data_IF_527163353586
#
_entry.id   IF_527163353586
#
_cell.length_a   1.000
_cell.length_b   1.000
_cell.length_c   1.000
_cell.angle_alpha   90.00
_cell.angle_beta   90.00
_cell.angle_gamma   90.00
#
_symmetry.space_group_name_H-M   'P 1'
#
loop_
_entity.id
_entity.type
_entity.pdbx_description
1 polymer ?
#
# COMPACT_ATOMS: atom_id res chain seq x y z
N UNK A 1 9.38 -15.33 27.36
CA UNK A 1 10.09 -14.46 26.32
C UNK A 1 10.26 -13.39 26.80
N UNK A 2 11.18 -12.95 27.37
CA UNK A 2 11.36 -11.64 28.33
C UNK A 2 11.65 -10.29 27.01
N UNK A 3 10.98 -9.65 27.16
CA UNK A 3 11.97 -8.30 25.79
C UNK A 3 12.57 -7.81 26.90
N UNK A 4 13.85 -7.78 26.83
CA UNK A 4 14.88 -6.95 27.12
C UNK A 4 14.88 -5.14 27.45
N UNK A 5 14.95 -4.69 28.14
CA UNK A 5 14.82 -3.32 28.11
C UNK A 5 15.05 -2.55 26.80
N UNK A 6 14.40 -1.25 26.83
CA UNK A 6 14.09 -0.28 25.86
C UNK A 6 14.96 0.80 25.91
N UNK A 7 16.09 0.32 24.72
CA UNK A 7 17.60 0.80 24.47
C UNK A 7 18.07 0.48 23.33
N UNK A 8 17.96 1.22 22.15
CA UNK A 8 18.56 1.41 20.77
C UNK A 8 18.90 0.03 20.05
N UNK A 9 17.42 -0.42 19.88
CA UNK A 9 17.55 -1.51 18.76
C UNK A 9 18.05 -1.72 17.51
N UNK A 10 19.27 -2.26 17.17
CA UNK A 10 19.48 -2.20 15.72
C UNK A 10 18.59 -2.83 14.76
N UNK A 11 17.36 -2.45 14.05
CA UNK A 11 16.86 -2.83 13.04
C UNK A 11 17.54 -3.15 12.07
N UNK A 12 17.26 -4.30 11.31
CA UNK A 12 18.30 -5.28 9.97
C UNK A 12 17.01 -5.24 8.64
N UNK A 13 17.36 -5.07 7.51
CA UNK A 13 16.76 -5.73 6.49
C UNK A 13 17.13 -7.12 6.28
N UNK A 14 16.09 -8.20 6.06
CA UNK A 14 16.45 -9.56 6.14
C UNK A 14 15.17 -10.50 5.02
N UNK A 15 15.78 -11.55 4.45
CA UNK A 15 14.82 -12.59 3.08
C UNK A 15 15.25 -11.22 1.95
N UNK A 16 16.21 -11.43 1.34
CA UNK A 16 15.97 -11.02 -0.10
C UNK A 16 15.96 -11.98 -1.08
N UNK A 17 14.85 -12.85 -0.91
CA UNK A 17 14.49 -13.96 -1.68
C UNK A 17 13.71 -13.85 -2.76
N UNK A 18 12.98 -12.43 -1.97
CA UNK A 18 11.88 -11.46 -3.33
C UNK A 18 12.30 -10.52 -4.40
N UNK A 19 13.63 -10.01 -3.54
CA UNK A 19 14.42 -9.11 -4.43
C UNK A 19 14.65 -9.07 -5.46
N UNK A 20 14.81 -8.11 -6.26
CA UNK A 20 14.95 -8.61 -8.06
C UNK A 20 15.68 -7.00 -8.21
N UNK A 21 16.79 -6.85 -9.79
CA UNK A 21 17.09 -5.83 -9.84
C UNK A 21 16.28 -5.48 -11.03
N UNK A 22 16.04 -4.14 -11.15
CA UNK A 22 15.03 -3.19 -11.80
C UNK A 22 15.39 -3.71 -13.43
N UNK A 23 14.19 -3.86 -13.98
CA UNK A 23 13.92 -4.62 -15.38
C UNK A 23 14.10 -6.37 -14.96
N UNK A 24 14.52 -6.38 -14.32
CA UNK A 24 14.47 -8.16 -14.02
C UNK A 24 13.33 -8.54 -13.46
N UNK A 25 12.37 -8.09 -12.85
CA UNK A 25 11.29 -8.59 -12.28
C UNK A 25 11.10 -9.69 -12.70
N UNK A 26 10.30 -10.71 -11.82
CA UNK A 26 9.50 -12.00 -12.34
C UNK A 26 8.37 -11.83 -12.59
N UNK A 27 7.44 -12.43 -13.46
CA UNK A 27 5.86 -12.32 -13.48
C UNK A 27 5.09 -12.64 -12.52
N UNK A 28 5.79 -12.83 -11.38
CA UNK A 28 4.78 -13.24 -9.99
C UNK A 28 5.41 -12.02 -9.26
N UNK A 29 4.86 -11.05 -8.54
CA UNK A 29 5.31 -10.70 -7.23
C UNK A 29 5.04 -11.54 -6.28
N UNK A 30 6.00 -11.71 -4.84
CA UNK A 30 5.68 -12.35 -3.80
C UNK A 30 6.01 -11.64 -2.66
N UNK A 31 4.62 -10.76 -2.16
CA UNK A 31 4.37 -9.95 -1.58
C UNK A 31 3.44 -9.77 -0.20
N UNK A 32 3.43 -9.67 0.86
CA UNK A 32 1.96 -9.76 1.70
C UNK A 32 0.71 -8.28 1.00
N UNK A 33 -0.21 -8.71 0.84
CA UNK A 33 -1.18 -7.41 0.29
C UNK A 33 -1.11 -6.40 0.97
N UNK A 34 -0.88 -6.51 2.74
CA UNK A 34 -0.96 -5.04 3.00
C UNK A 34 -0.05 -4.73 2.57
N UNK A 35 0.94 -4.63 2.38
CA UNK A 35 2.54 -3.60 2.03
C UNK A 35 2.91 -3.55 0.59
N UNK A 36 1.44 -4.22 -0.69
CA UNK A 36 2.09 -4.17 -1.83
C UNK A 36 1.22 -2.85 -2.02
N UNK A 37 2.33 -1.99 -2.97
CA UNK A 37 2.18 -1.25 -3.68
C UNK A 37 0.68 -0.52 -4.89
N UNK A 38 -0.02 0.10 -5.34
CA UNK A 38 -0.95 -0.33 -6.42
C UNK A 38 -0.66 -0.49 -7.46
N UNK A 39 0.37 0.26 -7.64
CA UNK A 39 1.06 0.20 -9.49
C UNK A 39 1.30 -1.71 -9.30
N UNK A 40 1.73 -2.02 -8.39
CA UNK A 40 3.15 -3.59 -8.31
C UNK A 40 0.74 -4.31 -8.17
N UNK A 41 -0.18 -3.55 -7.07
CA UNK A 41 -1.06 -4.57 -7.07
C UNK A 41 -1.58 -4.59 -9.10
N UNK A 42 -1.79 -3.47 -9.56
CA UNK A 42 -2.66 -2.99 -10.79
C UNK A 42 -1.98 -3.78 -11.83
N UNK A 43 -0.64 -4.55 -11.45
CA UNK A 43 0.34 -5.47 -12.65
C UNK A 43 1.33 -4.81 -13.35
N UNK A 44 1.71 -2.94 -12.94
CA UNK A 44 2.77 -2.52 -13.87
C UNK A 44 4.08 -2.82 -13.01
N UNK A 45 5.36 -3.02 -13.99
CA UNK A 45 6.46 -2.92 -13.63
C UNK A 45 6.63 -2.59 -12.75
N UNK A 46 7.22 -2.92 -11.62
CA UNK A 46 7.99 -2.21 -10.23
C UNK A 46 8.99 -1.62 -10.13
N UNK A 47 9.53 -0.54 -9.49
CA UNK A 47 10.85 -0.44 -9.01
C UNK A 47 11.22 0.15 -8.03
N UNK A 48 11.84 1.06 -6.98
CA UNK A 48 12.41 1.83 -6.43
C UNK A 48 11.07 2.30 -5.22
N UNK A 49 10.14 3.08 -5.69
CA UNK A 49 9.00 3.54 -4.93
C UNK A 49 8.11 2.50 -4.41
N UNK A 50 8.09 1.13 -4.54
CA UNK A 50 7.20 -0.24 -4.53
C UNK A 50 7.97 -0.26 -2.94
N UNK A 51 9.07 -0.17 -2.67
CA UNK A 51 9.65 -0.40 -1.28
C UNK A 51 9.51 1.22 -0.41
N UNK A 52 9.13 2.14 -1.05
CA UNK A 52 8.95 3.18 0.16
C UNK A 52 7.46 2.82 -0.02
N UNK A 53 6.20 2.80 -0.49
CA UNK A 53 4.91 2.55 -0.20
C UNK A 53 5.02 1.31 1.39
N UNK A 54 5.95 0.21 1.02
CA UNK A 54 5.62 -0.63 1.97
C UNK A 54 6.49 -0.47 3.23
N UNK A 55 7.53 0.55 3.08
CA UNK A 55 7.84 1.47 4.41
C UNK A 55 7.62 2.54 5.04
N UNK A 56 6.24 2.99 4.55
CA UNK A 56 5.07 3.94 4.86
C UNK A 56 4.05 2.93 5.26
N UNK A 57 3.55 2.14 4.86
CA UNK A 57 2.65 0.97 5.59
C UNK A 57 3.59 0.14 6.80
N UNK A 58 4.63 -0.17 6.60
CA UNK A 58 5.34 -0.32 8.14
C UNK A 58 5.16 0.37 9.23
N UNK A 59 5.63 1.84 8.82
CA UNK A 59 5.84 2.46 9.74
C UNK A 59 4.81 2.92 10.38
N UNK A 60 3.30 3.29 9.48
CA UNK A 60 2.05 3.33 9.49
C UNK A 60 1.54 2.23 11.03
N UNK A 61 1.86 1.01 10.73
CA UNK A 61 1.51 -0.10 11.23
C UNK A 61 2.37 0.01 12.63
N UNK A 62 3.27 0.47 12.64
CA UNK A 62 4.06 0.58 13.88
C UNK A 62 3.48 1.18 14.92
N UNK A 63 3.41 2.72 14.40
CA UNK A 63 3.24 3.52 15.18
C UNK A 63 1.41 3.51 15.60
N UNK A 64 0.69 2.65 14.73
CA UNK A 64 -0.83 2.77 15.39
C UNK A 64 -1.11 1.07 15.81
N UNK A 65 -0.20 0.12 15.37
CA UNK A 65 -0.42 -1.24 16.13
C UNK A 65 -1.73 -2.05 15.23
N UNK A 66 -1.98 -0.94 13.87
CA UNK A 66 -2.85 -1.19 12.84
C UNK A 66 -2.32 -1.22 11.74
N UNK A 67 -2.59 -2.25 10.75
CA UNK A 67 -2.51 -2.48 8.87
C UNK A 67 -3.56 -0.95 8.26
N UNK A 68 -2.31 -0.54 7.69
CA UNK A 68 -3.19 0.59 7.18
C UNK A 68 -4.03 0.36 6.17
N UNK A 69 -3.55 -0.26 5.33
CA UNK A 69 -4.88 -1.16 4.30
C UNK A 69 -5.51 -1.83 4.70
N UNK A 70 -6.89 -2.52 5.86
CA UNK A 70 -7.17 -3.32 6.11
C UNK A 70 -8.07 -4.23 4.81
N UNK A 71 -7.29 -4.94 4.23
CA UNK A 71 -8.26 -5.43 3.20
C UNK A 71 -8.57 -7.28 3.58
N UNK A 72 -9.98 -7.16 3.53
CA UNK A 72 -10.27 -8.71 3.76
C UNK A 72 -9.90 -10.05 2.85
N UNK A 73 -9.57 -9.78 1.78
CA UNK A 73 -9.17 -10.44 0.47
C UNK A 73 -8.82 -9.93 -0.66
N UNK A 74 -7.90 -10.29 -1.60
CA UNK A 74 -7.63 -9.77 -2.58
C UNK A 74 -8.84 -9.05 -3.40
N UNK A 75 -9.23 -8.76 -3.40
CA UNK A 75 -10.56 -7.82 -3.95
C UNK A 75 -10.80 -6.74 -3.39
N UNK A 76 -10.87 -7.19 -2.42
CA UNK A 76 -11.23 -5.55 -1.29
C UNK A 76 -9.77 -4.84 -1.33
N UNK A 77 -8.89 -5.26 -1.97
CA UNK A 77 -7.52 -4.52 -1.83
C UNK A 77 -7.92 -3.12 -2.20
N UNK A 78 -7.64 -2.97 -3.63
CA UNK A 78 -8.18 -1.81 -4.06
C UNK A 78 -9.17 -0.74 -3.57
N UNK A 79 -10.19 -1.35 -3.23
CA UNK A 79 -11.26 -0.14 -2.23
C UNK A 79 -10.91 0.02 -1.17
N UNK A 80 -9.41 -0.47 -0.37
CA UNK A 80 -9.05 -0.06 0.59
C UNK A 80 -8.49 1.04 0.44
N UNK A 81 -7.27 0.82 -0.75
CA UNK A 81 -6.42 1.86 -1.28
C UNK A 81 -7.31 3.32 -1.66
N UNK A 82 -8.76 3.14 -1.82
CA UNK A 82 -9.33 4.47 -2.50
C UNK A 82 -10.19 4.73 -1.42
N UNK A 83 -10.28 4.21 -0.58
CA UNK A 83 -11.00 4.89 0.91
C UNK A 83 -10.05 5.80 1.78
N UNK A 84 -8.82 5.55 1.42
CA UNK A 84 -7.78 6.11 2.59
C UNK A 84 -7.11 7.37 1.41
N UNK A 85 -6.65 6.65 0.03
CA UNK A 85 -6.65 7.86 -0.60
C UNK A 85 -6.91 8.71 -1.56
N UNK A 86 -8.05 7.95 -1.73
CA UNK A 86 -8.87 8.47 -3.05
C UNK A 86 -8.73 7.69 -4.32
N UNK A 87 -9.43 8.43 -5.53
CA UNK A 87 -9.36 7.75 -6.82
C UNK A 87 -7.86 8.20 -7.15
N UNK A 88 -7.22 6.80 -7.78
CA UNK A 88 -6.04 6.83 -8.25
C UNK A 88 -5.71 7.43 -9.36
N UNK A 89 -4.60 8.12 -10.05
CA UNK A 89 -4.79 8.44 -11.13
C UNK A 89 -4.58 8.11 -12.41
N UNK A 90 -5.58 8.84 -13.34
CA UNK A 90 -6.16 8.37 -14.66
C UNK A 90 -4.87 7.46 -15.32
N UNK A 91 -3.93 7.83 -15.28
CA UNK A 91 -2.95 7.33 -15.74
C UNK A 91 -2.25 5.95 -15.64
N UNK A 92 -2.51 5.74 -14.30
CA UNK A 92 -2.00 5.06 -13.63
C UNK A 92 -3.17 3.63 -13.96
N UNK A 93 -4.51 3.92 -13.71
CA UNK A 93 -5.90 3.42 -14.46
C UNK A 93 -5.55 2.36 -15.64
N UNK A 94 -5.27 3.32 -16.30
CA UNK A 94 -5.46 3.65 -17.96
C UNK A 94 -4.02 2.69 -18.97
N UNK A 95 -2.97 2.93 -17.87
CA UNK A 95 -1.65 1.86 -18.04
C UNK A 95 -1.91 0.81 -17.81
N UNK A 96 -2.86 0.59 -16.90
CA UNK A 96 -2.48 -0.82 -15.71
C UNK A 96 -2.63 -2.04 -16.51
N UNK A 97 -1.79 -3.46 -16.69
CA UNK A 97 -2.15 -4.23 -17.31
C UNK A 97 -3.50 -4.92 -17.19
N UNK A 98 -3.86 -5.27 -15.87
CA UNK A 98 -4.68 -5.47 -14.59
C UNK A 98 -6.75 -4.84 -14.96
N UNK A 99 -6.26 -3.48 -15.84
CA UNK A 99 -7.45 -2.71 -15.51
C UNK A 99 -9.13 -2.85 -15.55
N UNK A 100 -9.26 -4.38 -16.99
CA UNK A 100 -10.60 -4.35 -16.61
C UNK A 100 -10.67 -5.44 -15.67
N UNK A 101 -10.17 -6.41 -14.50
CA UNK A 101 -10.25 -7.44 -13.61
C UNK A 101 -11.24 -5.65 -12.37
N UNK A 102 -10.49 -4.75 -12.03
CA UNK A 102 -10.42 -3.57 -10.98
C UNK A 102 -11.14 -3.03 -11.31
N UNK A 103 -11.36 -1.83 -13.11
CA UNK A 103 -12.05 -1.16 -13.14
C UNK A 103 -12.96 -0.98 -14.16
N UNK A 104 -14.56 -0.62 -14.70
CA UNK A 104 -15.07 -0.22 -15.55
C UNK A 104 -14.66 0.58 -16.94
N UNK A 105 -15.45 0.49 -18.12
CA UNK A 105 -14.70 1.36 -18.85
C UNK A 105 -14.82 3.04 -19.09
N UNK A 106 -15.64 3.15 -17.55
CA UNK A 106 -15.53 4.80 -17.30
C UNK A 106 -14.17 5.17 -16.30
N UNK A 107 -13.84 3.89 -16.29
CA UNK A 107 -12.68 4.29 -15.64
C UNK A 107 -12.70 4.07 -13.66
N UNK A 108 -14.33 3.77 -13.14
CA UNK A 108 -14.96 4.14 -11.97
C UNK A 108 -14.51 1.97 -11.55
N UNK A 109 -14.04 1.70 -10.16
CA UNK A 109 -13.45 0.55 -9.85
C UNK A 109 -14.78 -0.35 -9.90
N UNK A 110 -14.51 -1.51 -9.87
CA UNK A 110 -15.57 -2.71 -10.00
C UNK A 110 -15.40 -3.26 -8.43
N UNK A 111 -17.12 -2.35 -7.83
CA UNK A 111 -17.05 -2.85 -6.62
C UNK A 111 -17.89 -3.48 -6.45
N UNK A 112 -16.99 -5.22 -5.05
CA UNK A 112 -17.58 -5.93 -4.84
C UNK A 112 -18.12 -5.67 -3.20
N UNK A 113 -19.25 -6.02 -3.30
CA UNK A 113 -20.17 -6.13 -1.65
C UNK A 113 -20.11 -5.22 -0.65
N UNK A 114 -18.81 -4.11 -0.21
CA UNK A 114 -19.07 -3.52 0.61
C UNK A 114 -18.36 -2.35 -0.22
N UNK A 115 -19.12 -0.98 -0.08
CA UNK A 115 -18.84 0.07 -0.63
C UNK A 115 -18.33 1.15 -0.04
N UNK A 116 -16.83 0.81 -0.12
CA UNK A 116 -15.97 1.82 0.43
C UNK A 116 -15.98 3.01 -0.21
N UNK A 117 -16.29 3.82 0.11
CA UNK A 117 -16.51 5.39 -0.69
C UNK A 117 -14.96 5.93 -0.96
N UNK A 118 -14.68 6.46 -1.84
CA UNK A 118 -13.21 7.12 -2.08
C UNK A 118 -13.05 8.52 -0.99
N UNK A 119 -11.91 8.17 -0.50
CA UNK A 119 -11.52 9.10 0.36
C UNK A 119 -12.60 9.68 1.57
N UNK A 120 -13.01 8.23 1.93
CA UNK A 120 -14.23 8.20 3.42
C UNK A 120 -13.19 7.81 4.50
N UNK A 121 -12.26 7.50 4.60
CA UNK A 121 -11.76 7.30 5.66
C UNK A 121 -10.28 8.08 4.88
N UNK A 122 -9.87 9.31 5.44
CA UNK A 122 -8.19 10.06 4.97
C UNK A 122 -7.39 9.35 5.62
N UNK A 123 -6.07 9.62 5.22
CA UNK A 123 -5.20 9.21 5.47
C UNK A 123 -4.74 9.55 6.71
N UNK A 124 -4.76 11.24 6.95
CA UNK A 124 -5.00 11.43 9.19
C UNK A 124 -5.46 10.58 9.44
N UNK A 125 -6.94 10.63 9.57
CA UNK A 125 -7.87 9.55 10.46
C UNK A 125 -7.45 8.23 10.41
N UNK A 126 -6.87 7.07 9.81
CA UNK A 126 -6.22 6.27 9.45
C UNK A 126 -4.76 5.95 10.76
N UNK A 127 -4.07 6.93 10.62
CA UNK A 127 -3.15 7.51 11.36
C UNK A 127 -3.67 7.61 12.78
N UNK A 128 -4.09 8.03 13.00
CA UNK A 128 -5.06 8.67 14.79
C UNK A 128 -3.81 9.53 15.12
N UNK A 129 -3.00 10.41 14.47
CA UNK A 129 -2.46 11.18 15.10
C UNK A 129 -2.34 12.60 14.93
N UNK A 130 -1.80 13.43 15.16
CA UNK A 130 -1.91 14.99 15.23
C UNK A 130 -0.53 15.39 14.59
N UNK A 131 0.59 14.51 14.39
CA UNK A 131 1.96 15.08 14.20
C UNK A 131 1.98 15.29 12.50
N UNK A 132 2.02 16.40 12.25
CA UNK A 132 2.14 16.89 11.07
C UNK A 132 3.28 16.25 10.27
N UNK A 133 4.21 16.42 10.81
CA UNK A 133 5.81 15.74 10.16
C UNK A 133 5.22 14.51 9.74
N UNK A 134 4.43 13.28 10.98
CA UNK A 134 4.29 12.09 10.87
C UNK A 134 3.28 12.45 9.65
N UNK A 135 2.39 12.80 9.36
CA UNK A 135 1.35 12.78 8.06
C UNK A 135 2.27 12.73 6.82
N UNK A 136 3.15 14.01 6.85
CA UNK A 136 3.38 14.37 5.59
C UNK A 136 4.62 13.23 5.48
N UNK A 137 5.46 12.37 6.12
CA UNK A 137 6.01 11.55 6.15
C UNK A 137 5.99 10.29 5.35
N UNK A 138 4.51 9.63 5.99
CA UNK A 138 3.88 8.43 5.45
C UNK A 138 2.91 8.78 4.46
N UNK A 139 2.98 9.99 3.91
CA UNK A 139 1.73 10.37 2.53
C UNK A 139 2.99 10.72 1.63
N UNK A 140 4.42 11.16 1.94
CA UNK A 140 5.06 10.63 0.59
C UNK A 140 5.98 9.63 0.13
N UNK A 141 5.30 8.70 1.13
CA UNK A 141 5.73 7.14 1.22
C UNK A 141 4.97 6.69 0.61
N UNK A 142 3.54 7.42 0.11
CA UNK A 142 2.48 6.76 -0.38
C UNK A 142 1.69 7.41 -1.79
N UNK A 143 3.11 8.43 -2.41
CA UNK A 143 2.91 9.29 -3.51
C UNK A 143 2.91 8.02 -4.89
#
# INVERSE_FOLDING_TARGET
>A
MSIKEPGAGTIRMMSFENSFLVGRQRSQIFCSHAYLAPEAYLGHMSSFPVDMWGLGCTVAELATGRILFPAINKHDQLPCYIETLGMPPQNLIDGAPGRNKYFDGSGMPLMSGQSRVPGSHPLYLALGSQDSEFHDFISRCLE
#
